data_IF_899040631913
#
_entry.id   IF_899040631913
#
_cell.length_a   1.000
_cell.length_b   1.000
_cell.length_c   1.000
_cell.angle_alpha   90.00
_cell.angle_beta   90.00
_cell.angle_gamma   90.00
#
_symmetry.space_group_name_H-M   'P 1'
#
loop_
_entity.id
_entity.type
_entity.pdbx_description
1 polymer ?
#
# COMPACT_ATOMS: atom_id res chain seq x y z
N UNK A 1 13.38 6.24 3.44
CA UNK A 1 12.88 6.42 1.69
C UNK A 1 11.47 6.59 1.38
N UNK A 2 11.34 7.17 0.33
CA UNK A 2 9.69 7.63 -0.03
C UNK A 2 9.40 6.02 -1.03
N UNK A 3 8.67 5.30 -0.94
CA UNK A 3 8.36 4.35 -1.48
C UNK A 3 7.14 4.05 -2.28
N UNK A 4 7.06 4.17 -3.46
CA UNK A 4 5.59 4.00 -4.23
C UNK A 4 5.18 2.32 -4.12
N UNK A 5 3.79 1.91 -3.76
CA UNK A 5 3.14 0.93 -4.56
C UNK A 5 2.95 1.04 -5.54
N UNK A 6 3.13 -0.45 -6.46
CA UNK A 6 2.29 0.70 -8.08
C UNK A 6 1.78 -0.70 -8.11
N UNK A 7 0.47 -0.76 -9.10
CA UNK A 7 -0.42 -1.71 -9.43
C UNK A 7 -0.46 -1.71 -10.86
N UNK A 8 -0.99 -2.54 -11.67
CA UNK A 8 -1.12 -2.85 -12.86
C UNK A 8 -1.77 -4.31 -12.96
N UNK A 9 -3.44 -4.29 -13.76
CA UNK A 9 -4.07 -5.54 -13.67
C UNK A 9 -4.88 -4.98 -14.90
N UNK A 10 -5.32 -6.49 -15.80
CA UNK A 10 -6.11 -6.04 -16.62
C UNK A 10 -7.69 -5.96 -16.25
N UNK A 11 -8.55 -4.92 -16.36
CA UNK A 11 -10.12 -4.30 -16.73
C UNK A 11 -10.70 -4.82 -17.66
N UNK A 12 -11.73 -5.45 -17.43
CA UNK A 12 -12.89 -5.57 -18.51
C UNK A 12 -14.58 -4.92 -17.54
N UNK A 13 -15.00 -3.68 -18.59
CA UNK A 13 -16.21 -3.19 -18.41
C UNK A 13 -15.94 -2.27 -16.80
N UNK A 14 -14.24 -2.18 -16.55
CA UNK A 14 -14.12 -1.30 -14.87
C UNK A 14 -13.52 -0.42 -15.02
N UNK A 15 -14.16 0.79 -14.56
CA UNK A 15 -13.33 2.31 -14.72
C UNK A 15 -12.13 2.38 -13.81
N UNK A 16 -12.14 1.71 -12.68
CA UNK A 16 -11.37 1.93 -11.75
C UNK A 16 -10.93 1.39 -10.77
N UNK A 17 -10.17 0.66 -9.58
CA UNK A 17 -9.60 -0.08 -8.62
C UNK A 17 -9.08 0.86 -7.48
N UNK A 18 -10.05 0.79 -6.36
CA UNK A 18 -9.70 1.04 -5.07
C UNK A 18 -9.98 0.02 -3.81
N UNK A 19 -9.28 1.26 -2.83
CA UNK A 19 -9.63 0.06 -1.51
C UNK A 19 -11.50 0.56 -1.30
N UNK A 20 -12.00 -0.72 -0.80
CA UNK A 20 -13.55 -0.31 -0.77
C UNK A 20 -13.97 0.60 0.55
N UNK A 21 -14.38 1.83 0.66
CA UNK A 21 -14.68 2.72 1.34
C UNK A 21 -13.80 3.67 1.42
N UNK A 22 -12.95 3.90 2.62
CA UNK A 22 -12.04 4.90 3.43
C UNK A 22 -11.08 4.86 3.04
N UNK A 23 -9.99 5.44 2.24
CA UNK A 23 -8.80 5.13 1.88
C UNK A 23 -7.68 5.17 3.53
N UNK A 24 -7.89 6.12 4.04
CA UNK A 24 -7.65 6.50 5.15
C UNK A 24 -7.73 4.71 6.57
N UNK A 25 -8.96 4.53 6.44
CA UNK A 25 -9.15 3.53 7.49
C UNK A 25 -9.05 2.02 6.36
N UNK A 26 -8.52 1.80 5.68
CA UNK A 26 -8.01 0.85 4.84
C UNK A 26 -6.74 0.16 5.46
N UNK A 27 -6.78 -1.21 5.42
CA UNK A 27 -5.59 -2.00 5.82
C UNK A 27 -5.06 -2.71 4.77
N UNK A 28 -3.89 -1.64 4.43
CA UNK A 28 -2.63 -2.15 3.72
C UNK A 28 -1.81 -3.46 4.26
N UNK A 29 -2.18 -4.42 3.83
CA UNK A 29 -1.17 -5.19 4.02
C UNK A 29 -0.03 -5.87 3.39
N UNK A 30 1.35 -5.09 4.31
CA UNK A 30 2.28 -5.37 3.49
C UNK A 30 3.13 -6.21 4.25
N UNK A 31 4.28 -6.86 3.42
CA UNK A 31 5.57 -7.95 4.45
C UNK A 31 6.70 -6.74 4.61
N UNK A 32 7.47 -6.48 5.46
CA UNK A 32 7.99 -5.72 5.95
C UNK A 32 9.57 -6.26 5.62
N UNK A 33 10.76 -5.91 5.69
CA UNK A 33 11.66 -6.63 5.55
C UNK A 33 12.63 -5.07 6.63
N UNK A 34 13.33 -5.35 7.06
CA UNK A 34 14.29 -4.40 8.02
C UNK A 34 15.76 -4.28 7.51
N UNK A 35 15.67 -3.02 6.59
CA UNK A 35 17.22 -2.88 5.65
C UNK A 35 18.36 -2.35 6.59
N UNK A 36 18.39 -2.97 7.56
CA UNK A 36 19.56 -3.18 8.77
C UNK A 36 19.95 -4.26 9.30
N UNK A 37 19.25 -5.80 9.00
CA UNK A 37 19.74 -6.76 9.27
C UNK A 37 18.92 -7.59 8.47
N UNK A 38 18.06 -7.19 7.07
CA UNK A 38 17.21 -8.49 6.62
C UNK A 38 16.53 -8.82 7.05
N UNK A 39 16.01 -8.89 8.11
CA UNK A 39 14.82 -9.16 8.98
C UNK A 39 13.67 -9.42 8.27
N UNK A 40 12.74 -10.40 8.06
CA UNK A 40 11.31 -10.35 7.43
C UNK A 40 10.37 -11.31 8.23
N UNK A 41 9.60 -10.78 8.68
CA UNK A 41 8.41 -11.48 9.11
C UNK A 41 7.82 -12.36 8.50
N UNK A 42 7.36 -13.94 8.85
CA UNK A 42 6.61 -15.05 8.33
C UNK A 42 5.27 -14.41 8.01
N UNK A 43 4.75 -13.44 8.89
CA UNK A 43 3.48 -12.96 8.98
C UNK A 43 3.14 -11.49 8.45
N UNK A 44 1.81 -11.38 7.88
CA UNK A 44 1.38 -9.81 7.02
C UNK A 44 1.66 -8.85 8.51
N UNK A 45 1.94 -7.83 8.01
CA UNK A 45 1.72 -6.08 8.52
C UNK A 45 0.49 -5.56 8.10
N UNK A 46 -0.25 -5.02 8.61
CA UNK A 46 -1.20 -4.14 8.06
C UNK A 46 -0.67 -2.81 8.69
N UNK A 47 -1.27 -1.23 7.75
CA UNK A 47 -0.67 -0.06 8.11
C UNK A 47 -2.06 0.55 7.84
N UNK A 48 -2.68 1.39 8.36
CA UNK A 48 -3.56 2.28 8.07
C UNK A 48 -3.44 3.76 8.01
N UNK A 49 -4.05 4.67 7.66
CA UNK A 49 -3.36 5.80 7.55
C UNK A 49 -3.90 6.62 8.78
N UNK A 50 -4.98 6.46 9.12
CA UNK A 50 -5.80 7.11 10.46
C UNK A 50 -4.89 6.41 11.55
N UNK A 51 -4.59 5.55 11.88
CA UNK A 51 -3.70 5.07 12.95
C UNK A 51 -2.41 5.75 13.12
N UNK A 52 -1.72 6.63 13.97
CA UNK A 52 -0.55 7.43 14.47
C UNK A 52 -0.27 7.38 15.91
N UNK A 53 1.51 6.92 16.01
CA UNK A 53 1.67 6.77 16.96
C UNK A 53 3.09 7.90 16.74
N UNK A 54 2.95 8.11 18.25
CA UNK A 54 4.23 9.08 18.25
C UNK A 54 5.66 8.95 18.19
N UNK A 55 6.76 9.41 16.99
CA UNK A 55 8.23 8.68 17.34
C UNK A 55 9.22 8.57 19.02
N UNK A 56 9.46 7.93 19.49
CA UNK A 56 10.29 8.60 20.58
C UNK A 56 11.50 9.26 20.02
N UNK A 57 11.64 10.68 20.89
CA UNK A 57 12.70 11.32 20.79
C UNK A 57 12.06 12.26 19.29
N UNK A 58 10.96 12.67 19.10
CA UNK A 58 11.05 13.11 17.77
C UNK A 58 9.77 14.03 18.18
N UNK A 59 9.31 15.20 16.80
CA UNK A 59 8.07 15.50 16.80
C UNK A 59 6.88 14.79 15.86
N UNK A 60 7.75 13.67 15.14
CA UNK A 60 7.13 13.08 13.89
C UNK A 60 6.14 12.04 14.20
N UNK A 61 5.50 11.92 14.06
CA UNK A 61 4.21 10.77 13.47
C UNK A 61 4.49 9.77 12.82
N UNK A 62 4.14 8.35 12.79
CA UNK A 62 4.47 7.30 12.02
C UNK A 62 3.19 6.31 12.17
N UNK A 63 2.48 5.61 11.12
CA UNK A 63 1.56 4.70 11.19
C UNK A 63 1.53 3.41 11.40
N UNK A 64 2.94 3.16 11.40
CA UNK A 64 3.85 1.41 11.87
C UNK A 64 5.35 2.32 12.73
N UNK A 65 5.14 2.08 14.12
CA UNK A 65 6.51 1.97 15.13
C UNK A 65 6.87 0.44 15.10
N UNK A 66 7.73 -0.59 15.00
CA UNK A 66 7.89 -1.60 15.16
C UNK A 66 9.46 -1.79 15.76
N UNK A 67 10.00 -2.33 16.76
CA UNK A 67 11.28 -3.09 17.03
C UNK A 67 11.63 -4.07 16.51
N UNK A 68 12.90 -4.11 15.38
CA UNK A 68 13.04 -5.43 15.09
C UNK A 68 13.50 -6.26 15.98
N UNK A 69 13.19 -7.94 15.55
CA UNK A 69 13.47 -8.35 16.48
C UNK A 69 15.06 -9.41 16.66
N UNK A 70 15.44 -8.95 15.50
CA UNK A 70 17.17 -9.46 15.05
C UNK A 70 17.60 -8.65 15.99
N UNK A 71 17.98 -7.24 14.96
CA UNK A 71 18.84 -5.84 15.48
C UNK A 71 18.29 -5.47 16.31
N UNK A 72 17.12 -5.14 16.97
CA UNK A 72 16.48 -4.11 17.71
C UNK A 72 16.49 -2.36 17.58
N UNK A 73 16.42 -2.52 16.00
CA UNK A 73 16.63 -1.44 15.82
C UNK A 73 14.83 -0.76 15.91
N UNK A 74 14.51 0.60 16.26
CA UNK A 74 13.58 0.91 16.14
C UNK A 74 13.17 1.00 14.26
N UNK A 75 12.23 1.01 13.97
CA UNK A 75 12.09 1.17 12.89
C UNK A 75 10.49 1.66 12.44
N UNK A 76 10.12 2.98 11.54
CA UNK A 76 8.70 3.55 10.99
C UNK A 76 8.76 3.15 9.82
N UNK A 77 7.17 3.49 9.45
CA UNK A 77 6.84 3.53 8.66
C UNK A 77 5.57 4.46 8.86
N UNK A 78 5.07 5.37 7.85
CA UNK A 78 4.31 6.41 7.55
C UNK A 78 3.80 6.75 6.37
N UNK A 79 2.35 5.97 5.94
CA UNK A 79 1.59 6.96 4.94
C UNK A 79 1.44 8.10 4.04
N UNK A 80 1.70 8.34 2.96
CA UNK A 80 1.80 9.67 2.43
C UNK A 80 0.55 10.01 2.26
N UNK A 81 -0.67 11.01 3.28
CA UNK A 81 -1.87 11.24 3.20
C UNK A 81 -2.24 11.88 1.92
N UNK A 82 -1.65 12.27 0.92
CA UNK A 82 -1.89 13.13 -0.25
C UNK A 82 -1.42 12.34 -1.85
N UNK A 83 -1.19 11.33 -1.11
CA UNK A 83 -0.58 10.28 -2.18
C UNK A 83 -1.60 9.14 -2.41
N UNK A 84 -2.63 9.37 -2.28
CA UNK A 84 -3.60 7.82 -2.80
C UNK A 84 -4.19 8.37 -4.25
N UNK A 85 -4.05 6.93 -5.08
CA UNK A 85 -4.50 7.46 -6.50
C UNK A 85 -4.82 6.38 -6.82
N UNK A 86 -6.76 6.43 -7.34
CA UNK A 86 -7.50 5.07 -8.38
C UNK A 86 -6.78 4.85 -9.24
N UNK A 87 -6.37 3.45 -9.13
CA UNK A 87 -5.58 2.47 -10.45
C UNK A 87 -7.22 2.89 -11.31
N UNK A 88 -6.94 3.80 -12.68
CA UNK A 88 -7.69 3.74 -13.99
C UNK A 88 -7.05 2.66 -14.71
N UNK A 89 -7.93 2.37 -15.97
CA UNK A 89 -7.49 0.87 -16.76
C UNK A 89 -6.32 1.33 -17.46
N UNK A 90 -5.05 0.71 -17.30
CA UNK A 90 -3.76 1.20 -17.91
C UNK A 90 -3.09 0.39 -18.41
N UNK A 91 -2.72 0.15 -19.39
CA UNK A 91 -1.41 -1.22 -20.16
C UNK A 91 -0.15 -0.91 -18.83
N UNK A 92 -0.31 -0.42 -18.16
CA UNK A 92 1.17 0.06 -17.33
C UNK A 92 0.90 -0.03 -15.92
N UNK A 93 2.13 -0.10 -15.32
CA UNK A 93 2.24 0.48 -13.83
C UNK A 93 1.71 2.08 -13.14
N UNK A 94 0.16 1.56 -12.69
CA UNK A 94 0.37 3.49 -11.50
C UNK A 94 1.01 3.34 -10.52
N UNK A 95 1.15 3.95 -9.84
CA UNK A 95 1.09 4.36 -8.51
C UNK A 95 -0.24 4.49 -8.00
N UNK A 96 -0.33 4.15 -6.96
CA UNK A 96 -1.38 3.63 -6.10
C UNK A 96 -1.54 4.60 -4.79
N UNK A 97 -0.24 4.53 -3.97
CA UNK A 97 0.37 4.76 -2.39
C UNK A 97 1.08 4.94 -2.14
N UNK A 98 2.00 6.09 -1.71
CA UNK A 98 2.97 6.43 -1.22
C UNK A 98 3.45 5.81 0.16
N UNK A 99 4.42 5.36 0.88
CA UNK A 99 5.30 5.41 2.05
C UNK A 99 6.54 6.04 2.39
N UNK A 100 6.73 6.82 3.41
CA UNK A 100 7.52 7.05 3.96
C UNK A 100 8.38 6.20 5.02
N UNK A 101 9.13 5.14 4.51
CA UNK A 101 9.99 4.43 5.32
C UNK A 101 11.36 4.88 5.77
N UNK A 102 11.38 4.38 6.88
CA UNK A 102 12.80 4.47 8.02
C UNK A 102 12.86 3.34 8.74
N UNK A 103 13.88 2.40 8.15
CA UNK A 103 14.07 1.01 8.60
C UNK A 103 13.85 0.00 8.01
N UNK A 104 12.53 0.20 7.35
CA UNK A 104 11.75 -0.80 7.08
C UNK A 104 11.72 -0.84 5.21
N UNK A 105 11.14 -1.49 4.29
CA UNK A 105 11.13 -2.00 3.32
C UNK A 105 10.01 -2.61 3.28
N UNK A 106 8.77 -1.89 2.26
CA UNK A 106 8.19 -3.16 1.76
C UNK A 106 8.30 -3.89 0.64
N UNK A 107 8.10 -5.45 0.86
CA UNK A 107 8.45 -5.92 -0.26
C UNK A 107 7.82 -6.72 -1.00
N UNK A 108 6.36 -6.76 -0.06
CA UNK A 108 5.05 -7.36 -0.79
C UNK A 108 3.77 -6.98 -0.39
N UNK A 109 2.42 -6.82 -1.12
CA UNK A 109 1.62 -6.23 -0.62
C UNK A 109 0.17 -7.20 -0.87
N UNK A 110 -0.52 -8.06 -0.08
CA UNK A 110 -1.57 -8.67 0.03
C UNK A 110 -2.72 -7.46 -0.35
N UNK A 111 -3.63 -7.24 -1.05
CA UNK A 111 -5.28 -6.80 -1.41
C UNK A 111 -6.48 -6.82 -0.47
N UNK A 112 -6.01 -8.14 -0.55
CA UNK A 112 -7.10 -8.82 0.60
C UNK A 112 -8.72 -8.45 -0.23
N UNK A 113 -9.45 -9.04 -0.13
CA UNK A 113 -11.56 -9.49 -0.71
C UNK A 113 -11.47 -7.72 -0.10
N UNK A 114 -10.84 -6.82 0.46
CA UNK A 114 -11.76 -5.52 0.61
C UNK A 114 -11.24 -4.41 -0.12
N UNK A 115 -9.94 -4.80 -0.94
CA UNK A 115 -9.72 -3.80 -2.21
C UNK A 115 -10.16 -3.76 -3.75
N UNK A 116 -11.86 -4.16 -3.58
CA UNK A 116 -12.04 -4.22 -4.81
C UNK A 116 -13.87 -3.12 -4.87
N UNK A 117 -13.34 -2.23 -4.46
CA UNK A 117 -14.96 -1.76 -4.70
C UNK A 117 -15.37 -1.26 -6.36
N UNK A 118 -16.15 -1.35 -7.05
CA UNK A 118 -16.42 -1.04 -8.33
C UNK A 118 -16.78 0.02 -8.31
N UNK A 119 -16.61 1.07 -9.14
CA UNK A 119 -17.55 2.27 -9.52
C UNK A 119 -18.15 2.27 -10.97
N UNK A 120 -19.28 1.65 -10.79
CA UNK A 120 -19.97 1.70 -12.17
C UNK A 120 -19.61 0.09 -12.68
N UNK A 121 -20.55 -0.90 -12.45
CA UNK A 121 -21.40 -1.75 -13.30
C UNK A 121 -22.76 -1.12 -13.63
N UNK A 122 -22.91 -0.50 -14.88
CA UNK A 122 -23.88 -0.26 -15.83
C UNK A 122 -24.72 -1.56 -15.93
N UNK A 123 -26.14 -1.66 -14.98
CA UNK A 123 -26.99 -2.79 -14.83
C UNK A 123 -27.75 -2.77 -15.95
N UNK A 124 -27.75 -1.78 -17.07
CA UNK A 124 -28.19 -1.40 -18.56
C UNK A 124 -27.34 -2.32 -19.66
N UNK A 125 -26.17 -2.23 -19.51
CA UNK A 125 -24.77 -2.88 -20.22
C UNK A 125 -25.33 -4.51 -20.12
N UNK A 126 -25.66 -4.95 -19.02
CA UNK A 126 -25.41 -5.97 -18.59
C UNK A 126 -24.03 -7.01 -19.25
N UNK A 127 -22.72 -6.77 -19.51
CA UNK A 127 -21.69 -6.94 -19.41
C UNK A 127 -20.98 -7.60 -18.41
N UNK A 128 -20.60 -8.61 -18.34
CA UNK A 128 -19.43 -9.23 -17.05
C UNK A 128 -18.33 -8.08 -17.11
N UNK A 129 -18.27 -8.08 -15.53
CA UNK A 129 -17.05 -7.67 -15.14
C UNK A 129 -16.12 -8.44 -14.92
N UNK A 130 -14.57 -7.79 -15.09
CA UNK A 130 -13.22 -9.16 -15.13
C UNK A 130 -12.12 -8.27 -14.49
N UNK A 131 -11.21 -8.15 -13.31
CA UNK A 131 -10.00 -7.68 -12.76
C UNK A 131 -9.61 -9.25 -12.79
N UNK A 132 -8.31 -9.23 -14.15
CA UNK A 132 -6.98 -10.40 -14.03
C UNK A 132 -5.83 -9.81 -13.65
N UNK A 133 -4.75 -10.59 -13.55
CA UNK A 133 -3.42 -10.39 -13.98
C UNK A 133 -2.68 -9.27 -13.21
N UNK A 134 -3.49 -9.35 -11.57
CA UNK A 134 -3.13 -8.11 -10.55
C UNK A 134 -1.89 -8.08 -9.97
N UNK A 135 -1.03 -7.13 -10.34
CA UNK A 135 0.69 -7.42 -10.23
C UNK A 135 0.96 -6.07 -9.47
N UNK A 136 1.77 -6.12 -8.37
CA UNK A 136 1.89 -5.20 -7.71
C UNK A 136 3.51 -5.52 -7.67
N UNK A 137 4.11 -3.84 -7.71
CA UNK A 137 5.79 -3.48 -7.56
C UNK A 137 5.93 -2.43 -6.01
N UNK A 138 7.10 -2.45 -5.49
CA UNK A 138 7.73 -1.36 -4.78
C UNK A 138 8.37 -0.80 -5.98
N UNK A 139 8.19 0.74 -5.98
CA UNK A 139 9.56 1.45 -6.66
C UNK A 139 9.80 2.52 -5.58
N UNK A 140 11.41 2.43 -5.70
CA UNK A 140 12.02 3.85 -4.83
C UNK A 140 11.41 5.10 -5.65
N UNK A 141 11.04 6.19 -4.67
CA UNK A 141 10.84 7.50 -5.38
C UNK A 141 12.25 8.37 -5.12
N UNK A 142 12.81 8.67 -6.27
CA UNK A 142 13.61 9.67 -5.45
C UNK A 142 13.12 11.18 -4.96
N UNK A 143 13.70 11.66 -4.09
CA UNK A 143 13.40 12.56 -3.26
C UNK A 143 13.76 13.68 -4.43
N UNK A 144 12.29 14.44 -5.10
CA UNK A 144 12.46 15.71 -5.45
C UNK A 144 13.72 17.18 -4.14
#
# INVERSE_FOLDING_TARGET
PIIALQLKANMVNVTSLQPMGDWSKFRWHLKLKCTNCGEEPAHWQYVVEEEKFNMPGSRGVANILGKCKLCSRINSLEIIKDSFQPYTSSDDYSELIKFDCRGLEPTDFDPRVCFFEWVDYDEKAAQPTEINEIQCRFVFCRKQ
#
